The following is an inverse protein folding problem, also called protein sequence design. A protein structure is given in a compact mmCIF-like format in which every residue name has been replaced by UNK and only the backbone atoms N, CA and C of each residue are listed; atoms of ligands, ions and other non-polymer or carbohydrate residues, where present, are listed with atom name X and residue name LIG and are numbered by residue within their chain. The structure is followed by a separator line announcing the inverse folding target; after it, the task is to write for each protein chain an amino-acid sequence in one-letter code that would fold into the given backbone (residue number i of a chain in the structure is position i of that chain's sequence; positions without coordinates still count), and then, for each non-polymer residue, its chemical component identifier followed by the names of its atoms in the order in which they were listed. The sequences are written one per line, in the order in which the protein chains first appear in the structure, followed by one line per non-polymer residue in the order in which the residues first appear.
data_IF_063737492740
#
_entry.id   IF_063737492740
#
_cell.length_a   1.000
_cell.length_b   1.000
_cell.length_c   1.000
_cell.angle_alpha   90.00
_cell.angle_beta   90.00
_cell.angle_gamma   90.00
#
_symmetry.space_group_name_H-M   'P 1'
#
loop_
_entity.id
_entity.type
_entity.pdbx_description
1 polymer ?
#
# COMPACT_ATOMS: atom_id res chain seq x y z
N UNK A 1 -28.70 -29.76 5.97
CA UNK A 1 -27.72 -30.67 5.84
C UNK A 1 -27.28 -30.18 4.02
N UNK A 2 -26.22 -30.00 3.94
CA UNK A 2 -26.36 -29.74 2.21
C UNK A 2 -25.31 -30.17 1.57
N UNK A 3 -25.64 -31.22 0.54
CA UNK A 3 -24.87 -32.68 -0.29
C UNK A 3 -23.86 -31.45 -1.18
N UNK A 4 -22.85 -31.91 -1.02
CA UNK A 4 -21.36 -31.43 -1.99
C UNK A 4 -21.92 -31.49 -3.60
N UNK A 5 -23.03 -32.20 -3.85
CA UNK A 5 -23.45 -32.64 -5.07
C UNK A 5 -23.96 -31.21 -5.08
N UNK A 6 -24.83 -30.31 -4.14
CA UNK A 6 -25.60 -29.60 -4.89
C UNK A 6 -24.54 -28.34 -5.60
N UNK A 7 -23.11 -28.25 -5.58
CA UNK A 7 -22.70 -27.74 -6.08
C UNK A 7 -22.61 -27.38 -7.60
N UNK A 8 -23.08 -28.83 -7.97
CA UNK A 8 -23.41 -28.77 -9.27
C UNK A 8 -24.80 -28.82 -9.66
N UNK A 9 -25.54 -28.49 -8.82
CA UNK A 9 -27.42 -28.22 -8.80
C UNK A 9 -27.44 -27.46 -10.46
N UNK A 10 -28.43 -27.83 -11.51
CA UNK A 10 -29.10 -26.73 -12.03
C UNK A 10 -29.00 -25.51 -11.52
N UNK A 11 -30.12 -24.79 -10.64
CA UNK A 11 -30.62 -23.76 -10.18
C UNK A 11 -29.43 -23.11 -9.42
N UNK A 12 -29.07 -21.94 -10.24
CA UNK A 12 -27.90 -21.02 -9.74
C UNK A 12 -27.82 -20.78 -8.18
N UNK A 13 -29.35 -20.60 -7.34
CA UNK A 13 -29.17 -20.13 -6.28
C UNK A 13 -28.55 -21.31 -5.22
N UNK A 14 -29.26 -22.48 -5.61
CA UNK A 14 -28.90 -23.72 -4.81
C UNK A 14 -27.25 -24.05 -4.77
N UNK A 15 -26.98 -23.78 -6.80
CA UNK A 15 -25.55 -24.03 -6.60
C UNK A 15 -24.20 -23.15 -5.70
N UNK A 16 -24.92 -21.74 -5.51
CA UNK A 16 -24.31 -20.90 -5.28
C UNK A 16 -23.48 -20.61 -3.68
N UNK A 17 -25.21 -21.23 -3.59
CA UNK A 17 -25.57 -20.81 -1.60
C UNK A 17 -24.47 -22.39 -1.06
N UNK A 18 -24.54 -23.55 -1.76
CA UNK A 18 -23.42 -24.51 -1.10
C UNK A 18 -22.23 -24.61 -1.79
N UNK A 19 -22.02 -23.57 -2.84
CA UNK A 19 -20.27 -23.22 -2.94
C UNK A 19 -19.64 -22.19 -2.55
N UNK A 20 -20.61 -21.39 -1.69
CA UNK A 20 -20.39 -19.99 -0.94
C UNK A 20 -19.66 -20.89 0.43
N UNK A 21 -21.29 -21.76 0.88
CA UNK A 21 -20.86 -23.12 2.31
C UNK A 21 -19.08 -23.26 2.21
N UNK A 22 -19.00 -23.93 0.97
CA UNK A 22 -17.86 -25.36 0.97
C UNK A 22 -16.45 -24.43 0.81
N UNK A 23 -16.28 -23.17 -0.24
CA UNK A 23 -15.15 -22.77 -0.94
C UNK A 23 -15.22 -21.44 0.38
N UNK A 24 -15.93 -20.57 0.33
CA UNK A 24 -15.36 -19.41 1.38
C UNK A 24 -14.67 -19.34 2.78
N UNK A 25 -14.95 -20.28 3.60
CA UNK A 25 -14.16 -20.34 4.32
C UNK A 25 -12.64 -20.98 4.24
N UNK A 26 -12.51 -21.96 3.52
CA UNK A 26 -10.66 -21.96 2.48
C UNK A 26 -10.34 -20.89 2.50
N UNK A 27 -11.43 -19.80 1.03
CA UNK A 27 -11.05 -18.41 0.35
C UNK A 27 -10.37 -17.61 1.85
N UNK A 28 -11.29 -17.23 2.22
CA UNK A 28 -11.02 -16.43 3.59
C UNK A 28 -10.10 -16.66 3.76
N UNK A 29 -9.41 -17.67 4.29
CA UNK A 29 -8.52 -17.77 5.78
C UNK A 29 -7.41 -17.74 4.65
N UNK A 30 -6.99 -18.42 3.33
CA UNK A 30 -5.85 -18.06 2.22
C UNK A 30 -5.61 -16.78 2.02
N UNK A 31 -7.02 -16.00 1.66
CA UNK A 31 -6.66 -14.52 1.37
C UNK A 31 -6.29 -13.46 2.37
N UNK A 32 -6.63 -13.90 3.47
CA UNK A 32 -6.08 -12.89 4.33
C UNK A 32 -4.32 -12.53 4.66
N UNK A 33 -3.71 -13.02 4.36
CA UNK A 33 -2.31 -12.71 4.23
C UNK A 33 -1.97 -11.94 2.95
N UNK A 34 -2.29 -12.18 1.94
CA UNK A 34 -1.72 -11.32 0.83
C UNK A 34 -2.78 -10.16 0.71
N UNK A 35 -4.02 -9.59 1.26
CA UNK A 35 -4.78 -8.57 1.04
C UNK A 35 -4.13 -7.55 2.74
N UNK A 36 -3.83 -8.28 3.41
CA UNK A 36 -2.95 -7.57 4.94
C UNK A 36 -1.74 -7.28 4.55
N UNK A 37 -1.23 -7.46 3.13
CA UNK A 37 0.19 -7.06 2.82
C UNK A 37 -0.03 -5.92 1.66
N UNK A 38 -1.13 -6.23 1.05
CA UNK A 38 -1.68 -5.37 -0.10
C UNK A 38 -2.24 -3.78 0.69
N UNK A 39 -2.96 -4.10 1.89
CA UNK A 39 -3.99 -2.55 1.74
C UNK A 39 -3.46 -2.31 3.41
N UNK A 40 -3.10 -2.84 4.47
CA UNK A 40 -2.73 -2.72 5.64
C UNK A 40 -1.06 -2.30 5.86
N UNK A 41 -0.65 -2.67 5.14
CA UNK A 41 1.02 -2.75 5.30
C UNK A 41 1.09 -3.61 6.34
N UNK A 42 0.83 -4.91 6.19
CA UNK A 42 0.80 -6.07 6.99
C UNK A 42 0.46 -5.84 8.69
N UNK A 43 -0.13 -4.73 9.00
CA UNK A 43 -0.97 -4.41 10.09
C UNK A 43 -2.33 -5.52 10.34
N UNK A 44 -3.26 -5.69 11.22
CA UNK A 44 -4.42 -6.31 10.90
C UNK A 44 -5.49 -5.57 10.62
N UNK A 45 -6.12 -6.30 9.78
CA UNK A 45 -7.22 -5.94 9.27
C UNK A 45 -8.04 -6.13 10.08
N UNK A 46 -9.31 -4.90 10.47
CA UNK A 46 -10.08 -4.96 11.70
C UNK A 46 -11.51 -4.46 10.55
N UNK A 47 -12.42 -5.28 11.42
CA UNK A 47 -13.78 -4.74 11.00
C UNK A 47 -13.78 -3.79 11.85
N UNK A 48 -14.56 -2.50 11.40
CA UNK A 48 -15.47 -1.26 11.77
C UNK A 48 -15.79 -1.89 13.59
N UNK A 49 -16.50 -3.04 13.22
CA UNK A 49 -16.66 -3.95 14.32
C UNK A 49 -16.76 -5.65 14.68
N UNK A 50 -15.44 -5.58 15.33
CA UNK A 50 -15.15 -6.94 16.00
C UNK A 50 -13.43 -7.63 15.01
N UNK A 51 -13.75 -8.25 15.25
CA UNK A 51 -12.51 -9.35 14.48
C UNK A 51 -12.88 -9.61 13.12
N UNK A 52 -13.65 -9.08 12.21
CA UNK A 52 -13.54 -8.94 10.62
C UNK A 52 -12.81 -8.79 10.09
N UNK A 53 -13.13 -8.73 8.73
CA UNK A 53 -12.55 -7.99 7.84
C UNK A 53 -13.02 -6.82 7.49
N UNK A 54 -12.25 -5.85 6.98
CA UNK A 54 -12.80 -4.56 6.68
C UNK A 54 -13.71 -4.51 4.97
N UNK A 55 -14.55 -3.83 4.96
CA UNK A 55 -15.75 -4.27 3.96
C UNK A 55 -14.67 -4.13 2.41
N UNK A 56 -13.60 -3.43 2.47
CA UNK A 56 -13.11 -3.46 1.00
C UNK A 56 -12.47 -5.05 0.89
N UNK A 57 -12.00 -5.64 1.76
CA UNK A 57 -11.56 -6.74 2.12
C UNK A 57 -12.55 -7.83 1.63
N UNK A 58 -13.74 -7.93 2.24
CA UNK A 58 -14.71 -8.63 1.61
C UNK A 58 -15.05 -8.80 0.59
N UNK A 59 -15.39 -7.26 0.17
CA UNK A 59 -15.58 -7.16 -1.19
C UNK A 59 -14.71 -7.57 -2.46
N UNK A 60 -13.29 -8.34 -1.97
CA UNK A 60 -12.38 -8.23 -2.76
C UNK A 60 -12.77 -9.83 -2.49
N UNK A 61 -12.76 -10.30 -1.56
CA UNK A 61 -13.22 -12.01 -1.23
C UNK A 61 -14.29 -12.37 -2.28
N UNK A 62 -15.23 -11.78 -2.04
CA UNK A 62 -16.68 -12.28 -2.45
C UNK A 62 -16.48 -11.89 -3.92
N UNK A 63 -15.44 -11.04 -4.49
CA UNK A 63 -15.72 -10.75 -6.09
C UNK A 63 -14.88 -12.21 -6.05
N UNK A 64 -13.83 -12.59 -5.11
CA UNK A 64 -12.92 -14.07 -6.16
C UNK A 64 -14.17 -15.50 -6.05
N UNK A 65 -15.01 -15.44 -4.85
CA UNK A 65 -15.80 -16.30 -4.83
C UNK A 65 -17.49 -15.93 -6.14
N UNK A 66 -17.50 -15.25 -6.62
CA UNK A 66 -18.15 -15.35 -7.72
C UNK A 66 -17.03 -15.48 -8.80
N UNK A 67 -16.09 -14.67 -9.10
CA UNK A 67 -15.04 -15.64 -10.35
C UNK A 67 -14.87 -16.96 -9.89
N UNK A 68 -14.87 -18.07 -9.12
CA UNK A 68 -14.19 -18.86 -8.77
C UNK A 68 -15.69 -19.69 -9.10
N UNK A 69 -16.43 -19.42 -8.49
CA UNK A 69 -18.30 -20.30 -8.53
C UNK A 69 -18.75 -19.76 -10.07
N UNK A 70 -18.43 -18.81 -11.13
CA UNK A 70 -18.54 -18.58 -12.45
C UNK A 70 -17.47 -19.73 -12.65
N UNK A 71 -16.85 -19.77 -12.42
CA UNK A 71 -15.59 -21.01 -13.21
C UNK A 71 -16.39 -22.08 -13.20
N UNK A 72 -16.26 -22.55 -11.83
CA UNK A 72 -16.72 -23.78 -12.07
C UNK A 72 -18.50 -24.20 -12.46
N UNK A 73 -19.36 -23.21 -12.53
CA UNK A 73 -20.29 -23.18 -13.19
C UNK A 73 -19.89 -23.16 -15.00
N UNK A 74 -19.30 -23.22 -15.49
CA UNK A 74 -18.56 -23.39 -17.20
C UNK A 74 -18.04 -24.59 -17.10
N UNK A 75 -17.23 -25.25 -16.49
CA UNK A 75 -16.40 -26.38 -16.36
C UNK A 75 -17.63 -27.22 -16.09
N UNK A 76 -18.93 -27.28 -15.34
CA UNK A 76 -19.64 -28.24 -15.51
C UNK A 76 -20.32 -28.11 -16.56
N UNK A 77 -20.41 -27.32 -16.92
CA UNK A 77 -21.41 -27.20 -18.77
C UNK A 77 -20.40 -27.68 -19.43
N UNK A 78 -19.53 -28.12 -19.44
CA UNK A 78 -18.75 -28.65 -20.47
C UNK A 78 -17.69 -27.61 -20.84
N UNK A 79 -17.67 -26.36 -20.32
CA UNK A 79 -16.55 -25.72 -20.68
C UNK A 79 -15.25 -25.75 -19.81
N UNK A 80 -14.45 -26.56 -19.93
CA UNK A 80 -13.70 -26.89 -19.54
C UNK A 80 -11.99 -25.85 -19.57
N UNK A 81 -11.43 -25.35 -18.21
CA UNK A 81 -10.89 -24.40 -18.43
C UNK A 81 -9.42 -25.33 -19.02
N UNK A 82 -8.34 -24.69 -20.10
CA UNK A 82 -7.68 -25.49 -20.50
C UNK A 82 -6.00 -24.66 -20.29
N UNK A 83 -5.11 -25.81 -19.94
CA UNK A 83 -3.59 -25.08 -20.39
C UNK A 83 -3.21 -24.77 -21.50
N UNK A 84 -1.74 -24.52 -21.17
CA UNK A 84 -1.42 -23.40 -22.40
C UNK A 84 -0.81 -24.70 -23.56
N UNK A 85 -1.34 -25.80 -23.58
CA UNK A 85 -0.82 -26.77 -24.29
C UNK A 85 -2.14 -26.96 -25.12
N UNK A 86 -3.29 -26.22 -24.59
CA UNK A 86 -4.96 -26.53 -25.11
C UNK A 86 -5.38 -27.77 -24.52
N UNK A 87 -4.67 -28.93 -23.64
CA UNK A 87 -5.28 -29.95 -22.72
C UNK A 87 -6.32 -29.12 -21.38
N UNK A 88 -7.07 -30.11 -21.17
CA UNK A 88 -8.09 -30.05 -19.85
C UNK A 88 -7.53 -29.68 -18.79
N UNK A 89 -7.65 -28.88 -17.56
CA UNK A 89 -7.01 -28.51 -16.85
C UNK A 89 -7.67 -29.35 -15.40
N UNK A 90 -6.34 -31.35 -15.54
CA UNK A 90 -6.44 -32.09 -15.16
C UNK A 90 -7.07 -32.31 -13.47
N UNK A 91 -7.02 -31.29 -12.95
CA UNK A 91 -7.37 -30.85 -11.42
C UNK A 91 -8.82 -30.22 -11.28
N UNK A 92 -9.53 -29.47 -12.46
CA UNK A 92 -10.81 -28.94 -12.57
C UNK A 92 -11.80 -30.19 -13.37
N UNK A 93 -11.04 -31.15 -14.15
CA UNK A 93 -12.14 -32.41 -14.50
C UNK A 93 -11.82 -33.36 -13.02
N UNK A 94 -11.33 -33.51 -12.23
CA UNK A 94 -11.32 -34.61 -11.14
C UNK A 94 -12.47 -33.97 -10.14
N UNK A 95 -12.93 -32.20 -10.05
CA UNK A 95 -13.82 -31.54 -9.30
C UNK A 95 -14.83 -32.15 -9.69
N UNK A 96 -15.00 -31.83 -10.98
CA UNK A 96 -16.44 -31.73 -11.88
C UNK A 96 -16.57 -33.18 -11.60
N UNK A 97 -16.06 -34.25 -12.49
CA UNK A 97 -15.90 -36.04 -12.20
C UNK A 97 -16.29 -36.24 -10.89
N UNK A 98 -16.00 -35.86 -9.61
CA UNK A 98 -16.29 -35.91 -8.27
C UNK A 98 -17.93 -35.33 -7.79
N UNK A 99 -17.99 -34.51 -7.92
CA UNK A 99 -19.61 -33.73 -7.83
C UNK A 99 -20.62 -34.05 -8.67
N UNK A 100 -20.40 -34.39 -9.72
CA UNK A 100 -21.29 -35.47 -10.54
C UNK A 100 -21.71 -36.76 -10.42
N UNK A 101 -20.43 -37.48 -9.17
CA UNK A 101 -20.67 -38.75 -8.51
C UNK A 101 -21.88 -39.19 -7.77
N UNK A 102 -22.37 -40.66 -7.96
CA UNK A 102 -22.99 -40.49 -7.05
C UNK A 102 -23.06 -41.03 -4.98
N UNK A 103 -21.59 -40.73 -5.08
CA UNK A 103 -20.69 -40.49 -3.80
C UNK A 103 -21.40 -39.13 -3.27
N UNK A 104 -21.16 -38.18 -3.99
CA UNK A 104 -20.89 -36.43 -3.62
C UNK A 104 -22.76 -36.34 -3.08
N UNK A 105 -23.80 -37.29 -3.10
CA UNK A 105 -24.74 -36.98 -3.05
C UNK A 105 -25.25 -36.96 -1.51
N UNK A 106 -24.51 -38.11 -0.82
CA UNK A 106 -24.33 -38.18 0.62
C UNK A 106 -23.61 -37.57 1.44
N UNK A 107 -22.38 -36.91 0.51
CA UNK A 107 -21.93 -35.81 1.58
C UNK A 107 -21.91 -34.24 1.78
N UNK A 108 -21.54 -34.52 3.34
CA UNK A 108 -22.18 -32.80 3.57
C UNK A 108 -21.53 -31.72 2.91
N UNK A 109 -21.70 -30.60 2.59
CA UNK A 109 -20.66 -29.75 2.01
C UNK A 109 -20.02 -28.91 3.25
N UNK A 110 -20.78 -29.06 4.42
CA UNK A 110 -20.25 -27.95 5.66
C UNK A 110 -18.71 -28.63 6.13
N UNK A 111 -18.90 -30.32 5.97
CA UNK A 111 -17.99 -31.30 6.94
C UNK A 111 -17.07 -30.91 5.67
N UNK A 112 -17.06 -30.99 4.44
CA UNK A 112 -15.93 -30.92 3.46
C UNK A 112 -15.20 -29.47 3.43
N UNK A 113 -16.46 -28.38 3.60
CA UNK A 113 -15.47 -27.03 3.72
C UNK A 113 -14.22 -27.13 4.95
N UNK A 114 -14.58 -27.72 6.06
CA UNK A 114 -13.77 -27.93 7.12
C UNK A 114 -12.51 -28.69 7.03
N UNK A 115 -12.38 -29.94 6.07
CA UNK A 115 -11.82 -30.40 5.03
C UNK A 115 -10.52 -29.45 4.51
N UNK A 116 -11.43 -28.62 3.44
CA UNK A 116 -11.17 -27.94 2.27
C UNK A 116 -10.00 -26.79 2.98
N UNK A 117 -10.26 -26.68 4.24
CA UNK A 117 -9.55 -24.93 5.20
C UNK A 117 -8.36 -25.63 5.26
N UNK A 118 -8.38 -26.77 6.16
CA UNK A 118 -7.22 -27.53 6.07
C UNK A 118 -6.02 -28.34 5.05
N UNK A 119 -6.51 -28.39 4.10
CA UNK A 119 -5.84 -29.35 3.15
C UNK A 119 -4.27 -28.91 3.06
N UNK A 120 -3.86 -28.75 3.85
CA UNK A 120 -1.90 -28.93 3.48
C UNK A 120 -1.41 -30.45 3.45
N UNK A 121 -1.66 -31.42 2.45
CA UNK A 121 -1.33 -32.65 2.91
C UNK A 121 -2.33 -33.61 3.13
N UNK A 122 -2.50 -34.50 2.34
CA UNK A 122 -3.28 -36.20 2.63
C UNK A 122 -4.51 -36.49 1.85
N UNK A 123 -5.27 -34.84 2.60
CA UNK A 123 -6.83 -36.01 2.31
C UNK A 123 -7.84 -35.66 0.95
N UNK A 124 -8.06 -36.55 0.25
CA UNK A 124 -8.93 -36.42 -1.11
C UNK A 124 -8.19 -35.89 -2.51
N UNK A 125 -8.01 -36.80 -2.85
CA UNK A 125 -7.76 -36.38 -4.80
C UNK A 125 -8.29 -35.13 -5.23
N UNK A 126 -9.95 -35.18 -5.03
CA UNK A 126 -10.60 -34.05 -5.97
C UNK A 126 -10.71 -33.14 -4.54
N UNK A 127 -10.78 -33.06 -3.25
CA UNK A 127 -10.34 -32.32 -2.60
C UNK A 127 -8.94 -30.93 -2.62
N UNK A 128 -8.04 -32.05 -2.93
CA UNK A 128 -6.35 -31.26 -3.39
C UNK A 128 -6.61 -30.22 -4.74
N UNK A 129 -7.59 -31.37 -5.71
CA UNK A 129 -7.96 -30.30 -7.39
C UNK A 129 -8.57 -29.13 -6.61
N UNK A 130 -9.48 -28.96 -5.85
CA UNK A 130 -10.78 -28.18 -5.49
C UNK A 130 -9.56 -27.52 -5.13
N UNK A 131 -9.52 -27.68 -3.76
CA UNK A 131 -8.25 -25.86 -3.19
C UNK A 131 -7.51 -25.72 -4.39
N UNK A 132 -6.51 -26.47 -5.28
CA UNK A 132 -5.99 -25.79 -5.98
C UNK A 132 -6.77 -24.66 -7.29
N UNK A 133 -7.73 -25.15 -7.59
CA UNK A 133 -8.93 -24.83 -8.72
C UNK A 133 -9.44 -23.51 -8.31
N UNK A 134 -10.22 -23.43 -7.21
CA UNK A 134 -11.20 -22.88 -6.44
C UNK A 134 -10.45 -22.41 -5.43
N UNK A 135 -9.61 -22.26 -4.48
CA UNK A 135 -8.30 -21.60 -3.89
C UNK A 135 -7.27 -21.02 -4.32
N UNK A 136 -6.70 -21.73 -4.00
CA UNK A 136 -5.31 -21.47 -4.83
C UNK A 136 -4.87 -20.16 -5.75
N UNK A 137 -5.23 -20.79 -7.15
CA UNK A 137 -5.45 -20.28 -8.51
C UNK A 137 -6.35 -18.90 -8.51
N UNK A 138 -7.40 -19.08 -7.91
CA UNK A 138 -7.69 -17.00 -8.11
C UNK A 138 -7.02 -16.06 -6.87
N UNK A 139 -6.39 -16.91 -5.68
CA UNK A 139 -5.43 -16.09 -5.16
C UNK A 139 -4.14 -15.93 -5.83
N UNK A 140 -3.64 -16.44 -6.61
CA UNK A 140 -2.32 -16.18 -7.51
C UNK A 140 -2.54 -14.77 -7.66
N UNK A 141 -1.21 -14.19 -7.13
CA UNK A 141 -1.31 -12.60 -7.93
C UNK A 141 -1.46 -11.64 -7.19
N UNK A 142 -2.78 -12.19 -6.11
CA UNK A 142 -3.49 -11.31 -5.18
C UNK A 142 -3.20 -10.14 -4.64
N UNK A 143 -1.82 -10.21 -4.25
CA UNK A 143 -1.07 -8.99 -3.54
C UNK A 143 -1.34 -8.34 -4.79
N UNK A 144 -0.49 -8.24 -5.78
CA UNK A 144 0.25 -7.52 -6.64
C UNK A 144 -1.16 -6.77 -7.64
N UNK A 145 -2.32 -7.75 -7.67
CA UNK A 145 -3.79 -7.48 -8.58
C UNK A 145 -4.56 -6.30 -7.63
N UNK A 146 -4.44 -6.26 -6.02
CA UNK A 146 -5.02 -6.04 -5.38
C UNK A 146 -4.49 -4.21 -5.34
N UNK A 147 -2.76 -4.59 -5.22
CA UNK A 147 -2.45 -3.06 -5.09
C UNK A 147 -2.68 -2.05 -6.29
N UNK A 148 -2.22 -2.91 -7.37
CA UNK A 148 -2.53 -2.49 -8.85
C UNK A 148 -4.21 -1.74 -8.73
N UNK A 149 -4.98 -2.78 -8.42
CA UNK A 149 -6.50 -2.13 -8.55
C UNK A 149 -6.40 -0.99 -7.33
N UNK A 150 -5.69 -0.79 -6.68
CA UNK A 150 -5.77 0.15 -5.73
C UNK A 150 -5.09 1.43 -5.63
N UNK A 151 -4.06 0.84 -6.63
CA UNK A 151 -3.28 2.40 -7.04
C UNK A 151 -4.15 3.08 -8.36
N UNK A 152 -4.16 2.35 -9.27
CA UNK A 152 -5.47 2.98 -9.63
C UNK A 152 -6.61 3.83 -9.71
N UNK A 153 -7.27 3.41 -8.33
CA UNK A 153 -8.61 3.36 -8.21
C UNK A 153 -8.28 5.46 -7.63
N UNK A 154 -6.68 5.20 -7.06
CA UNK A 154 -6.32 6.42 -6.22
C UNK A 154 -5.62 7.61 -7.40
N UNK A 155 -5.85 7.29 -9.00
CA UNK A 155 -5.41 8.16 -10.17
C UNK A 155 -3.92 7.90 -10.35
N UNK A 156 -3.08 6.74 -9.46
CA UNK A 156 -1.84 5.84 -9.97
C UNK A 156 -1.67 5.67 -11.34
N UNK A 157 -0.42 5.23 -11.71
CA UNK A 157 -0.35 4.03 -12.28
C UNK A 157 -0.09 2.95 -12.34
N UNK A 158 -1.12 1.93 -13.33
CA UNK A 158 -1.16 0.74 -12.94
C UNK A 158 0.35 -0.17 -13.33
N UNK A 159 1.18 0.41 -13.93
CA UNK A 159 2.54 0.11 -14.41
C UNK A 159 3.56 1.00 -14.56
N UNK A 160 4.74 1.19 -13.28
CA UNK A 160 4.97 2.49 -12.97
C UNK A 160 6.75 2.44 -13.70
N UNK A 161 6.90 1.60 -13.60
CA UNK A 161 8.19 0.79 -14.21
C UNK A 161 8.16 1.23 -15.78
N UNK A 162 6.96 0.62 -16.48
CA UNK A 162 6.68 0.23 -18.12
C UNK A 162 6.85 2.13 -17.88
N UNK A 163 6.01 3.13 -17.39
CA UNK A 163 5.69 4.43 -17.74
C UNK A 163 7.30 5.29 -17.54
N UNK A 164 7.84 4.57 -16.56
CA UNK A 164 9.07 5.57 -16.27
C UNK A 164 9.85 5.37 -17.57
N UNK A 165 10.29 3.36 -17.85
CA UNK A 165 10.99 3.42 -19.19
C UNK A 165 10.57 3.49 -20.45
N UNK A 166 9.31 3.78 -20.55
CA UNK A 166 8.33 3.89 -21.77
C UNK A 166 7.86 5.23 -22.39
N UNK A 167 7.03 5.71 -21.47
CA UNK A 167 6.40 7.13 -21.88
C UNK A 167 7.24 8.53 -22.20
N UNK A 168 6.64 9.29 -23.73
CA UNK A 168 7.05 10.02 -23.81
C UNK A 168 7.73 11.16 -23.20
N UNK A 169 6.88 11.54 -21.80
CA UNK A 169 7.02 12.57 -21.29
C UNK A 169 8.09 11.98 -20.16
N UNK A 170 9.03 10.56 -19.84
CA UNK A 170 9.71 10.42 -19.16
C UNK A 170 11.02 10.20 -19.69
N UNK A 171 11.05 10.74 -21.28
CA UNK A 171 12.41 10.88 -21.61
C UNK A 171 13.19 11.54 -21.08
N UNK A 172 13.48 12.22 -20.20
CA UNK A 172 14.56 12.98 -19.67
C UNK A 172 14.95 12.50 -18.30
N UNK A 173 14.30 11.40 -18.23
CA UNK A 173 15.01 10.49 -16.22
C UNK A 173 15.59 9.42 -17.17
N UNK A 174 16.02 8.88 -18.49
CA UNK A 174 16.54 8.09 -18.76
C UNK A 174 17.99 8.17 -19.00
N UNK A 175 18.53 9.24 -18.82
CA UNK A 175 19.80 9.73 -19.09
C UNK A 175 20.58 9.13 -17.93
N UNK A 176 20.39 8.91 -17.15
CA UNK A 176 21.02 8.20 -15.95
C UNK A 176 20.39 6.94 -15.71
N UNK A 177 20.68 5.63 -15.70
CA UNK A 177 19.45 4.36 -16.17
C UNK A 177 19.97 4.11 -14.45
N UNK A 178 20.81 4.52 -13.35
CA UNK A 178 20.97 4.13 -12.01
C UNK A 178 19.68 5.02 -11.30
N UNK A 179 19.79 6.16 -11.97
CA UNK A 179 18.55 6.98 -11.35
C UNK A 179 17.33 6.88 -11.46
N UNK A 180 17.20 6.16 -13.11
CA UNK A 180 15.85 5.20 -13.08
C UNK A 180 15.16 4.25 -12.50
N UNK A 181 16.22 3.12 -11.79
CA UNK A 181 16.39 2.45 -11.46
C UNK A 181 15.22 2.85 -9.83
N UNK A 182 16.75 3.77 -9.16
CA UNK A 182 15.88 3.88 -7.80
C UNK A 182 14.65 4.68 -7.79
N UNK A 183 14.38 5.73 -8.64
CA UNK A 183 13.05 6.01 -8.88
C UNK A 183 11.87 4.89 -9.00
N UNK A 184 11.96 3.63 -9.98
CA UNK A 184 11.01 2.37 -10.14
C UNK A 184 11.31 2.14 -8.89
N UNK A 185 12.50 1.71 -8.15
CA UNK A 185 12.30 0.68 -6.43
C UNK A 185 11.76 1.54 -5.56
N UNK A 186 11.75 3.30 -5.81
CA UNK A 186 11.02 3.92 -4.92
C UNK A 186 9.00 4.30 -4.80
N UNK A 187 9.14 3.97 -5.84
CA UNK A 187 7.32 4.05 -7.07
C UNK A 187 6.80 2.61 -6.09
N UNK A 188 7.46 1.80 -5.94
CA UNK A 188 7.15 0.38 -5.61
C UNK A 188 7.21 0.29 -3.80
N UNK A 189 8.39 0.91 -3.68
CA UNK A 189 8.33 0.55 -1.85
C UNK A 189 7.36 1.86 -1.65
N UNK A 190 7.17 2.96 -2.10
CA UNK A 190 5.84 4.07 -1.32
C UNK A 190 4.53 2.85 -1.91
N UNK A 191 4.15 2.34 -2.91
CA UNK A 191 2.70 1.64 -3.19
C UNK A 191 3.25 0.78 -2.31
N UNK A 192 4.18 -0.23 -1.66
CA UNK A 192 4.48 -1.38 -0.35
C UNK A 192 3.87 -0.32 0.74
N UNK A 193 3.70 0.57 0.68
CA UNK A 193 3.78 1.60 2.27
C UNK A 193 5.13 1.23 3.36
N UNK A 194 5.98 0.49 2.49
CA UNK A 194 7.04 0.29 3.38
C UNK A 194 7.86 1.86 4.73
N UNK A 195 8.34 1.06 5.49
CA UNK A 195 8.37 2.40 6.42
C UNK A 195 9.37 3.73 6.13
N UNK A 196 9.93 3.63 5.47
CA UNK A 196 11.42 4.13 4.58
C UNK A 196 10.89 3.95 3.27
N UNK A 197 10.47 4.67 2.36
CA UNK A 197 10.69 4.34 1.55
C UNK A 197 11.53 4.62 0.19
N UNK A 198 12.47 5.87 1.16
CA UNK A 198 13.65 6.37 0.78
C UNK A 198 14.92 5.75 0.54
N UNK A 199 15.17 5.13 1.49
CA UNK A 199 15.75 4.43 1.66
C UNK A 199 16.19 3.13 0.74
N UNK A 200 17.72 3.15 0.30
CA UNK A 200 18.12 2.51 -1.38
C UNK A 200 18.66 1.50 -0.57
N UNK A 201 18.02 0.06 -1.28
CA UNK A 201 18.51 -1.42 -0.54
C UNK A 201 19.78 -1.48 -1.06
N UNK A 202 20.59 -2.09 -0.50
CA UNK A 202 22.04 -2.20 -0.60
C UNK A 202 22.51 -3.09 -2.09
N UNK A 203 21.32 -3.97 -2.30
CA UNK A 203 21.52 -4.66 -3.76
C UNK A 203 22.13 -3.77 -4.87
N UNK A 204 21.02 -3.00 -4.49
CA UNK A 204 20.53 -1.87 -5.90
C UNK A 204 21.65 -0.96 -6.10
N UNK A 205 22.36 -0.78 -4.66
CA UNK A 205 23.76 0.03 -4.70
C UNK A 205 24.84 -0.74 -5.15
N UNK A 206 25.06 -1.30 -4.64
CA UNK A 206 25.84 -2.20 -5.11
C UNK A 206 26.22 -2.52 -6.46
N UNK A 207 24.66 -2.79 -7.05
CA UNK A 207 24.58 -3.41 -8.51
C UNK A 207 25.17 -2.17 -9.43
N UNK A 208 25.05 -0.58 -8.84
CA UNK A 208 25.31 0.54 -9.78
C UNK A 208 27.10 1.09 -8.94
N UNK A 209 27.37 0.69 -8.04
CA UNK A 209 28.50 1.09 -7.26
C UNK A 209 28.48 2.66 -6.56
N UNK A 210 27.31 2.70 -6.62
CA UNK A 210 27.27 3.55 -5.68
C UNK A 210 27.47 3.94 -4.46
N UNK A 211 28.14 4.98 -3.26
CA UNK A 211 27.71 5.23 -2.36
C UNK A 211 26.80 5.35 -1.50
N UNK A 212 26.25 5.30 -0.37
CA UNK A 212 24.71 5.49 -0.02
C UNK A 212 24.32 7.15 0.07
N UNK A 213 25.27 8.10 0.40
CA UNK A 213 25.49 9.45 -0.24
C UNK A 213 25.06 9.84 -1.52
N UNK A 214 26.04 9.15 -2.48
CA UNK A 214 25.48 9.16 -4.21
C UNK A 214 24.01 8.49 -4.20
N UNK A 215 23.84 7.87 -3.77
CA UNK A 215 22.44 7.20 -4.21
C UNK A 215 21.59 8.18 -3.74
N UNK A 216 21.34 8.58 -2.56
CA UNK A 216 20.57 9.20 -1.83
C UNK A 216 20.71 10.89 -2.77
N UNK A 217 21.98 11.21 -3.21
CA UNK A 217 21.62 11.98 -3.87
C UNK A 217 20.96 12.70 -5.16
N UNK A 218 21.43 10.78 -6.10
CA UNK A 218 20.72 10.55 -7.60
C UNK A 218 19.26 10.27 -7.26
N UNK A 219 18.98 9.83 -6.38
CA UNK A 219 17.38 9.61 -6.30
C UNK A 219 16.75 11.30 -6.13
N UNK A 220 17.08 11.90 -4.94
CA UNK A 220 17.12 13.44 -4.87
C UNK A 220 17.30 14.05 -6.31
N UNK A 221 17.82 14.13 -7.12
CA UNK A 221 18.23 14.78 -8.23
C UNK A 221 16.63 14.28 -9.36
N UNK A 222 16.40 12.94 -9.31
CA UNK A 222 15.91 11.83 -10.30
C UNK A 222 14.13 12.37 -9.80
N UNK A 223 13.77 12.71 -8.22
CA UNK A 223 12.02 13.16 -7.64
C UNK A 223 12.41 14.48 -8.65
N UNK A 224 13.45 14.93 -8.47
CA UNK A 224 13.23 17.03 -8.94
C UNK A 224 12.94 16.49 -10.39
N UNK A 225 13.59 15.97 -11.15
CA UNK A 225 13.69 15.28 -12.76
C UNK A 225 12.13 14.95 -12.72
N UNK A 226 11.65 14.14 -12.03
CA UNK A 226 10.36 13.60 -12.33
C UNK A 226 9.14 14.35 -12.06
N UNK A 227 9.28 15.11 -10.75
CA UNK A 227 8.35 16.70 -10.57
C UNK A 227 8.31 17.60 -12.06
N UNK A 228 9.36 18.04 -12.01
CA UNK A 228 9.30 18.72 -13.78
C UNK A 228 9.22 18.04 -14.71
N UNK A 229 9.03 17.08 -15.14
CA UNK A 229 8.62 16.09 -16.62
C UNK A 229 6.87 15.78 -16.30
N UNK A 230 6.73 15.08 -14.83
CA UNK A 230 5.24 14.76 -14.96
C UNK A 230 5.16 15.15 -13.42
N UNK A 231 4.28 16.47 -13.16
CA UNK A 231 4.31 16.55 -11.87
C UNK A 231 2.59 15.27 -11.22
N UNK A 232 2.17 15.54 -12.16
CA UNK A 232 0.53 14.64 -12.18
C UNK A 232 1.01 12.91 -11.47
N UNK A 233 2.09 12.13 -12.69
CA UNK A 233 2.60 10.99 -12.02
C UNK A 233 3.61 11.12 -10.62
N UNK A 234 4.09 12.29 -10.49
CA UNK A 234 4.61 12.47 -9.44
C UNK A 234 3.81 12.46 -8.06
N UNK A 235 2.59 13.18 -8.62
CA UNK A 235 1.31 13.61 -7.22
C UNK A 235 0.43 12.18 -6.86
N UNK A 236 0.53 11.76 -7.86
CA UNK A 236 -0.42 10.06 -8.05
C UNK A 236 0.11 9.23 -7.19
N UNK A 237 1.55 9.07 -7.57
CA UNK A 237 2.58 7.67 -7.46
C UNK A 237 3.73 8.19 -6.04
N UNK A 238 3.90 9.62 -5.63
CA UNK A 238 4.85 9.48 -4.82
C UNK A 238 4.39 10.74 -3.90
N UNK A 239 3.34 11.87 -4.24
CA UNK A 239 2.80 12.40 -3.29
C UNK A 239 2.20 11.78 -2.59
N UNK A 240 2.20 11.97 -1.22
CA UNK A 240 0.90 11.80 -0.38
C UNK A 240 -0.29 12.83 -1.22
N UNK A 241 -1.40 12.60 -0.95
CA UNK A 241 -2.14 13.81 -2.24
C UNK A 241 -2.51 15.17 -1.84
N UNK A 242 -1.47 16.11 -1.98
CA UNK A 242 -1.65 17.20 -2.12
C UNK A 242 -2.59 17.52 -3.08
N UNK A 243 -3.97 17.55 -2.37
CA UNK A 243 -5.02 17.69 -3.45
C UNK A 243 -5.08 18.68 -4.64
N UNK A 244 -5.71 17.79 -5.57
CA UNK A 244 -6.01 18.89 -7.01
C UNK A 244 -6.50 17.83 -7.94
N UNK A 245 -8.12 17.62 -8.52
CA UNK A 245 -8.70 17.88 -9.49
C UNK A 245 -8.49 16.82 -10.63
N UNK A 246 -8.73 15.55 -10.20
CA UNK A 246 -9.57 14.76 -10.63
C UNK A 246 -11.09 13.18 -10.20
N UNK A 247 -11.90 13.32 -10.45
CA UNK A 247 -13.11 12.56 -9.61
C UNK A 247 -13.19 12.55 -8.33
N UNK A 248 -13.88 13.29 -7.83
CA UNK A 248 -14.04 12.34 -6.05
C UNK A 248 -14.72 11.14 -6.33
N UNK A 249 -14.38 9.99 -5.69
CA UNK A 249 -14.79 9.08 -5.03
C UNK A 249 -15.76 9.85 -3.75
N UNK A 250 -17.00 9.43 -3.71
CA UNK A 250 -17.81 10.09 -2.50
C UNK A 250 -16.42 9.95 -0.85
N UNK A 251 -16.21 10.58 -0.33
CA UNK A 251 -15.53 10.96 0.98
C UNK A 251 -15.79 10.89 1.98
N UNK A 252 -15.91 9.64 2.10
CA UNK A 252 -16.15 8.86 3.56
C UNK A 252 -15.62 10.28 4.38
N UNK A 253 -17.01 10.98 5.46
CA UNK A 253 -16.88 11.54 6.64
C UNK A 253 -15.68 11.20 6.97
N UNK A 254 -15.27 10.06 7.93
CA UNK A 254 -14.50 10.57 9.04
C UNK A 254 -12.99 9.78 8.13
N UNK A 255 -12.55 10.02 6.88
CA UNK A 255 -11.16 9.90 6.20
C UNK A 255 -11.04 11.31 6.23
N UNK A 256 -11.76 12.45 6.05
CA UNK A 256 -11.89 13.91 5.99
C UNK A 256 -11.86 14.47 7.20
N UNK A 257 -12.24 13.84 8.21
CA UNK A 257 -11.98 14.28 9.94
C UNK A 257 -10.56 13.29 10.25
N UNK A 258 -10.14 12.87 9.74
CA UNK A 258 -8.92 11.81 10.27
C UNK A 258 -7.37 12.69 9.60
N UNK A 259 -7.19 13.24 8.48
CA UNK A 259 -6.77 14.31 7.99
C UNK A 259 -6.58 15.84 8.51
N UNK A 260 -7.63 16.53 8.54
CA UNK A 260 -8.01 17.18 9.32
C UNK A 260 -7.36 17.40 10.84
N UNK A 261 -7.88 16.27 11.50
CA UNK A 261 -7.01 15.76 12.76
C UNK A 261 -5.61 15.81 13.08
N UNK A 262 -5.40 15.40 11.85
CA UNK A 262 -4.01 14.99 11.60
C UNK A 262 -3.05 16.05 11.64
N UNK A 263 -3.82 16.97 10.34
CA UNK A 263 -3.22 17.94 10.34
C UNK A 263 -3.11 19.03 11.46
N UNK A 264 -4.16 19.34 12.32
CA UNK A 264 -4.43 19.86 13.44
C UNK A 264 -3.57 19.59 14.34
N UNK A 265 -3.39 18.28 14.40
CA UNK A 265 -2.28 17.92 15.46
C UNK A 265 -1.21 18.20 15.03
N UNK A 266 -0.45 18.33 13.33
CA UNK A 266 0.91 18.69 13.27
C UNK A 266 0.83 20.00 13.48
N UNK A 267 0.35 20.77 13.33
CA UNK A 267 0.21 22.38 13.25
C UNK A 267 0.36 22.75 15.10
N UNK A 268 -0.39 22.17 15.82
CA UNK A 268 -0.65 22.06 17.02
C UNK A 268 1.10 21.53 17.36
N UNK A 269 1.24 20.71 17.41
CA UNK A 269 3.00 19.97 17.91
C UNK A 269 4.12 21.28 16.96
N UNK A 270 4.18 21.39 15.76
CA UNK A 270 4.76 22.60 15.47
C UNK A 270 4.61 23.65 15.97
N UNK A 271 3.51 24.27 16.77
CA UNK A 271 3.58 25.42 17.29
C UNK A 271 3.67 25.69 19.20
N UNK A 272 3.75 24.63 19.28
CA UNK A 272 4.00 24.29 20.88
C UNK A 272 5.77 23.90 20.41
N UNK A 273 6.60 23.49 19.44
CA UNK A 273 7.75 23.65 19.30
C UNK A 273 8.54 25.20 18.93
N UNK A 274 7.90 25.58 18.01
CA UNK A 274 7.84 27.32 17.90
C UNK A 274 7.88 28.09 18.37
N UNK A 275 6.85 28.57 19.40
CA UNK A 275 6.12 29.97 19.95
C UNK A 275 7.07 29.77 21.15
N UNK A 276 7.42 30.92 21.76
CA UNK A 276 8.10 30.97 23.03
C UNK A 276 6.78 31.34 23.99
N UNK A 277 7.31 31.39 25.45
CA UNK A 277 6.09 31.08 26.14
C UNK A 277 6.81 32.59 27.14
N UNK A 278 6.50 33.98 27.36
CA UNK A 278 7.00 34.96 28.36
C UNK A 278 7.97 35.10 29.23
N UNK A 279 7.35 33.40 30.09
CA UNK A 279 8.58 33.32 31.47
C UNK A 279 9.60 31.64 31.47
N UNK A 280 10.06 32.09 29.90
CA UNK A 280 10.62 30.41 29.76
C UNK A 280 11.71 30.40 29.98
N UNK A 281 12.67 29.72 30.58
CA UNK A 281 14.11 29.65 30.88
C UNK A 281 14.50 29.55 29.88
N UNK A 282 16.24 30.38 29.36
CA UNK A 282 17.00 30.98 28.63
C UNK A 282 17.54 29.41 27.73
N UNK A 283 17.66 28.60 28.34
CA UNK A 283 18.03 26.92 27.38
C UNK A 283 16.88 26.37 26.79
N UNK A 284 15.78 26.51 27.49
CA UNK A 284 14.57 26.64 26.40
C UNK A 284 14.18 27.47 25.13
N UNK A 285 14.58 28.76 25.32
CA UNK A 285 14.75 29.52 24.86
C UNK A 285 15.78 29.40 23.18
N UNK A 286 16.63 29.45 23.59
CA UNK A 286 17.81 28.57 23.02
C UNK A 286 17.64 27.80 21.86
N UNK A 287 17.18 26.50 22.61
CA UNK A 287 16.87 25.09 21.92
C UNK A 287 15.79 25.22 21.01
N UNK A 288 14.43 26.48 21.54
CA UNK A 288 13.64 26.70 20.10
C UNK A 288 14.08 27.24 19.20
N UNK A 289 14.89 28.36 19.37
CA UNK A 289 15.52 29.02 17.91
C UNK A 289 16.23 28.14 17.27
N UNK A 290 16.73 26.86 17.78
CA UNK A 290 17.60 25.74 17.02
C UNK A 290 16.19 24.97 16.51
N UNK A 291 15.80 24.64 16.58
CA UNK A 291 14.39 24.34 16.20
C UNK A 291 13.87 25.00 15.11
N UNK A 292 13.27 26.16 15.44
CA UNK A 292 13.31 26.63 14.01
C UNK A 292 14.37 27.08 12.83
N UNK A 293 15.59 27.18 13.49
CA UNK A 293 16.69 27.04 11.92
C UNK A 293 16.40 25.86 11.17
N UNK A 294 16.11 24.53 12.05
CA UNK A 294 16.16 23.39 11.76
C UNK A 294 14.80 22.82 10.51
N UNK A 295 13.86 23.18 11.20
CA UNK A 295 12.59 23.63 10.27
C UNK A 295 12.35 24.55 9.05
N UNK A 296 13.03 25.87 9.27
CA UNK A 296 13.58 26.48 8.04
C UNK A 296 14.31 26.10 7.29
N UNK A 297 15.66 25.23 7.44
CA UNK A 297 15.97 24.53 6.60
C UNK A 297 15.60 23.43 5.99
N UNK A 298 14.41 22.69 6.64
CA UNK A 298 13.59 21.67 6.02
C UNK A 298 12.81 22.41 5.40
N UNK A 299 12.01 23.06 5.61
CA UNK A 299 11.45 24.09 4.51
C UNK A 299 11.86 24.61 3.03
N UNK A 300 13.32 24.76 3.39
CA UNK A 300 14.48 25.61 2.51
C UNK A 300 14.59 24.13 1.28
N UNK A 301 14.69 23.00 1.78
CA UNK A 301 15.32 21.46 1.38
C UNK A 301 13.44 21.41 0.27
N UNK A 302 12.38 21.47 1.02
CA UNK A 302 11.14 20.94 0.44
C UNK A 302 11.10 21.91 -0.63
N UNK A 303 11.54 23.55 -1.08
CA UNK A 303 11.19 24.47 -1.87
C UNK A 303 12.64 24.48 -2.79
N UNK A 304 13.06 23.31 -2.93
CA UNK A 304 13.92 23.14 -3.97
C UNK A 304 15.47 23.62 -3.64
N UNK A 305 15.77 25.28 -2.58
CA UNK A 305 16.49 25.42 -1.91
C UNK A 305 17.97 24.69 -1.28
N UNK A 306 18.89 24.85 -1.29
CA UNK A 306 19.88 24.43 -0.33
C UNK A 306 20.12 24.69 0.55
N UNK A 307 20.02 23.48 1.70
CA UNK A 307 20.19 23.41 3.03
C UNK A 307 20.62 21.84 3.60
N UNK A 308 21.15 21.66 4.77
CA UNK A 308 22.07 21.00 5.42
C UNK A 308 21.63 20.96 6.78
N UNK A 309 19.72 20.14 7.49
CA UNK A 309 19.07 20.33 8.44
C UNK A 309 19.89 19.18 9.33
N UNK A 310 20.93 18.11 8.66
CA UNK A 310 21.54 17.23 8.96
C UNK A 310 22.68 17.55 10.20
N UNK A 311 23.48 18.40 9.19
CA UNK A 311 24.74 18.89 9.72
C UNK A 311 24.07 20.45 10.88
N UNK A 312 23.24 21.14 10.86
CA UNK A 312 23.03 21.97 11.16
C UNK A 312 22.15 21.22 12.88
N UNK A 313 21.60 20.10 12.65
CA UNK A 313 21.08 19.62 14.50
C UNK A 313 22.20 19.13 15.03
N UNK A 314 23.17 18.54 14.08
CA UNK A 314 24.90 17.90 14.68
C UNK A 314 25.25 19.55 15.74
N UNK A 315 25.46 20.79 14.68
CA UNK A 315 26.13 21.58 15.24
C UNK A 315 25.42 22.35 16.53
N UNK A 316 23.81 22.70 16.12
CA UNK A 316 23.09 23.74 16.83
C UNK A 316 22.14 22.84 18.40
N UNK A 317 22.37 21.56 18.33
CA UNK A 317 21.83 20.51 18.86
C UNK A 317 22.01 19.77 19.50
N UNK A 318 23.80 19.55 19.25
CA UNK A 318 24.77 18.85 20.19
C UNK A 318 24.78 17.36 19.83
N UNK A 319 24.15 16.63 18.87
CA UNK A 319 23.19 15.49 18.84
C UNK A 319 24.41 14.61 17.71
N UNK A 320 24.43 13.21 17.90
CA UNK A 320 25.37 12.41 16.67
C UNK A 320 24.49 12.76 15.25
N UNK A 321 25.74 12.55 14.41
CA UNK A 321 24.65 12.47 12.93
C UNK A 321 23.88 11.80 13.22
N UNK A 322 23.77 10.69 13.84
CA UNK A 322 22.32 9.27 13.38
C UNK A 322 21.25 9.80 14.03
N UNK A 323 21.56 10.53 15.34
CA UNK A 323 20.19 11.20 15.96
C UNK A 323 19.95 12.30 15.36
N UNK A 324 21.05 13.14 14.90
CA UNK A 324 20.09 14.02 13.49
C UNK A 324 19.66 13.34 12.65
N UNK A 325 20.12 12.54 12.00
CA UNK A 325 19.17 12.07 10.65
C UNK A 325 17.93 10.99 11.25
N UNK A 326 17.67 11.11 11.66
CA UNK A 326 16.39 10.35 12.69
C UNK A 326 15.41 11.79 12.98
N UNK A 327 16.20 12.56 13.70
CA UNK A 327 15.41 13.69 14.23
C UNK A 327 14.77 14.96 13.38
N UNK A 328 15.57 14.98 11.58
CA UNK A 328 15.31 15.75 10.58
C UNK A 328 14.02 15.13 9.96
N UNK A 329 14.37 13.82 10.27
CA UNK A 329 13.25 12.94 9.21
C UNK A 329 12.07 12.83 10.12
N UNK A 330 12.04 12.81 11.44
CA UNK A 330 10.63 13.20 12.17
C UNK A 330 10.13 14.42 11.63
N UNK A 331 11.08 15.55 11.96
CA UNK A 331 10.88 16.52 11.67
C UNK A 331 9.83 16.96 10.29
N UNK A 332 10.77 16.73 9.43
CA UNK A 332 10.06 16.59 7.47
C UNK A 332 8.59 15.88 7.96
N UNK A 333 8.91 14.67 8.38
CA UNK A 333 6.98 14.09 8.91
C UNK A 333 6.29 15.17 9.19
N UNK A 334 6.10 15.48 10.02
CA UNK A 334 5.60 16.91 10.95
C UNK A 334 5.67 18.11 10.07
N UNK A 335 5.98 18.09 9.78
CA UNK A 335 6.38 19.95 8.30
C UNK A 335 5.20 19.35 6.99
N UNK A 336 5.73 17.95 6.85
CA UNK A 336 4.59 17.56 5.32
C UNK A 336 3.26 17.29 6.17
N UNK A 337 2.92 17.07 7.54
CA UNK A 337 1.72 16.99 7.85
C UNK A 337 1.12 18.31 7.74
N UNK A 338 1.95 19.06 8.33
CA UNK A 338 0.98 20.21 8.93
C UNK A 338 0.84 21.06 7.43
N UNK A 339 1.56 21.09 6.34
CA UNK A 339 1.55 21.65 5.04
C UNK A 339 2.88 22.76 4.96
N UNK A 340 3.92 22.50 4.20
CA UNK A 340 5.14 23.38 3.79
C UNK A 340 4.46 24.84 4.07
N UNK A 341 3.56 25.19 2.88
CA UNK A 341 3.19 26.66 3.20
C UNK A 341 3.13 27.69 4.76
N UNK A 342 2.25 26.43 5.33
CA UNK A 342 1.70 26.96 6.51
C UNK A 342 3.26 27.02 7.53
N UNK A 343 3.94 25.90 7.71
CA UNK A 343 4.94 26.27 8.49
C UNK A 343 6.00 26.95 7.61
N UNK A 344 6.35 27.17 6.29
CA UNK A 344 6.93 28.33 6.49
C UNK A 344 6.60 29.88 7.03
N UNK A 345 5.39 30.28 6.43
CA UNK A 345 4.86 31.49 7.24
C UNK A 345 4.90 31.41 8.85
N UNK A 346 4.80 29.86 9.81
CA UNK A 346 4.78 30.04 11.40
C UNK A 346 6.42 29.95 11.62
N UNK A 347 7.44 29.83 10.94
CA UNK A 347 8.73 29.76 11.13
C UNK A 347 8.61 31.57 10.75
N UNK A 348 8.67 31.64 9.97
CA UNK A 348 8.88 33.48 9.78
C UNK A 348 7.77 34.45 11.01
N UNK A 349 6.77 34.48 11.53
CA UNK A 349 6.02 34.79 12.36
C UNK A 349 6.89 35.08 13.59
N UNK A 350 7.74 36.25 13.60
CA UNK A 350 8.33 36.57 14.95
C UNK A 350 6.66 36.15 16.18
N UNK A 351 7.46 36.18 17.73
CA UNK A 351 6.97 35.91 18.59
C UNK A 351 5.83 37.10 19.28
N UNK A 352 5.01 37.43 18.95
CA UNK A 352 3.96 38.88 19.15
C UNK A 352 4.43 38.53 20.32
N UNK A 353 5.36 39.41 21.22
CA UNK A 353 5.60 39.72 22.33
C UNK A 353 7.36 40.05 22.87
N UNK A 354 7.89 41.18 22.62
CA UNK A 354 8.92 41.44 22.29
C UNK A 354 9.15 43.38 21.99
N UNK A 355 7.83 44.20 22.58
CA UNK A 355 8.35 45.08 21.28
C UNK A 355 6.74 46.05 21.82
N UNK A 356 7.17 46.46 23.26
CA UNK A 356 5.97 47.41 23.99
C UNK A 356 6.32 47.45 25.72
N UNK A 357 7.01 48.47 26.69
CA UNK A 357 7.39 49.00 27.81
C UNK A 357 8.72 48.20 28.23
#
# INVERSE_FOLDING_TARGET
MRPISHLADRDDAIAYAAFHTFVSPAMRAAARVPLRRARHAGRACLAPTGDGWCAECEETVDDLLMESSAKLRRALGGEMPKTRAGQPVREMVLVCEHLTSADARNEDAATWAMKLRRAEGGDEPWLRAAWAQLVHYPLLHLEERTRRADAVRRGASARPDRDLRQAAWAAPLRGDPAALELLIVLVFRVRRRVPDPFHVPDDLRERHRLTRTEASRRLGTALVALRAANPGFFAANIGEPVTGHAAKPPVDPQDSITTVVEQARARATLTRLLTARADEPMRRAARRRSYRHLIAAICALGTGRRAAPVAMAVRELGVTPTQAARMVRRLAILVAAAGLEWTDQAVEAEPVGAGAL
#
